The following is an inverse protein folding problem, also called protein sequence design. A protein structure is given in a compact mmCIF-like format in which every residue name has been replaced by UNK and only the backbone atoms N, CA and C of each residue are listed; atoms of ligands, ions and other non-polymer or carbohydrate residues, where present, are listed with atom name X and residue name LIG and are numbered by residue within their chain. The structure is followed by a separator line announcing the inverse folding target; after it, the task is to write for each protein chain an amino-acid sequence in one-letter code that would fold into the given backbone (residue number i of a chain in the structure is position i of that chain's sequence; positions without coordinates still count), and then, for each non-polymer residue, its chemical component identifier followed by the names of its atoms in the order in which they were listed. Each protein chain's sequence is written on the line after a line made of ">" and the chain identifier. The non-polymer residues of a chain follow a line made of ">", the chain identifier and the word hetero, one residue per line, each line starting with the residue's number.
data_IF_978008548678
#
_entry.id   IF_978008548678
#
_cell.length_a   1.000
_cell.length_b   1.000
_cell.length_c   1.000
_cell.angle_alpha   90.00
_cell.angle_beta   90.00
_cell.angle_gamma   90.00
#
_symmetry.space_group_name_H-M   'P 1'
#
loop_
_entity.id
_entity.type
_entity.pdbx_description
1 polymer ?
#
# COMPACT_ATOMS: atom_id res chain seq x y z
N UNK A 1 -17.11 20.21 3.18
CA UNK A 1 -17.30 20.59 3.21
C UNK A 1 -16.81 19.72 2.72
N UNK A 2 -16.50 20.10 2.73
CA UNK A 2 -16.71 19.20 2.37
C UNK A 2 -17.02 18.53 1.91
N UNK A 3 -17.35 18.68 1.62
CA UNK A 3 -17.24 17.62 0.87
C UNK A 3 -17.47 17.23 0.67
N UNK A 4 -17.54 17.41 0.57
CA UNK A 4 -17.42 16.49 0.08
C UNK A 4 -17.51 16.05 -0.45
N UNK A 5 -17.86 15.78 0.24
CA UNK A 5 -17.81 15.12 -0.15
C UNK A 5 -18.07 14.57 -0.38
N UNK A 6 -18.55 14.37 -0.24
CA UNK A 6 -19.24 13.86 -1.08
C UNK A 6 -19.71 12.82 -1.62
N UNK A 7 -20.84 12.48 -2.54
CA UNK A 7 -20.85 11.87 -2.99
C UNK A 7 -20.15 11.51 -4.30
N UNK A 8 -19.15 12.11 -5.06
CA UNK A 8 -18.02 11.57 -5.11
C UNK A 8 -17.00 10.27 -5.10
N UNK A 9 -17.41 10.04 -3.16
CA UNK A 9 -16.26 9.09 -2.59
C UNK A 9 -17.26 7.73 -2.52
N UNK A 10 -18.20 7.38 -2.64
CA UNK A 10 -19.41 6.30 -3.08
C UNK A 10 -18.07 5.10 -2.81
N UNK A 11 -16.97 5.55 -3.89
CA UNK A 11 -16.19 4.16 -4.55
C UNK A 11 -15.17 4.00 -3.22
N UNK A 12 -14.83 5.51 -2.89
CA UNK A 12 -13.63 5.52 -1.65
C UNK A 12 -14.13 5.00 -0.65
N UNK A 13 -13.51 3.91 -0.02
CA UNK A 13 -13.39 3.95 1.77
C UNK A 13 -13.04 4.21 2.55
N UNK A 14 -13.36 5.73 3.18
CA UNK A 14 -12.71 6.88 4.10
C UNK A 14 -11.71 5.68 5.00
N UNK A 15 -11.66 4.75 5.50
CA UNK A 15 -10.79 3.80 6.47
C UNK A 15 -9.36 4.10 5.43
N UNK A 16 -9.99 3.43 4.25
CA UNK A 16 -8.80 3.31 3.41
C UNK A 16 -7.58 4.29 2.90
N UNK A 17 -8.45 5.35 2.64
CA UNK A 17 -7.88 7.16 2.81
C UNK A 17 -7.01 7.52 3.82
N UNK A 18 -7.94 6.89 5.02
CA UNK A 18 -7.03 7.09 6.47
C UNK A 18 -5.96 6.26 6.24
N UNK A 19 -5.95 5.14 6.12
CA UNK A 19 -4.62 4.31 6.23
C UNK A 19 -3.72 4.47 5.07
N UNK A 20 -3.95 4.89 4.20
CA UNK A 20 -3.01 5.65 3.29
C UNK A 20 -2.00 6.47 3.60
N UNK A 21 -2.80 8.12 3.92
CA UNK A 21 -2.55 8.76 4.92
C UNK A 21 -1.69 8.55 5.70
N UNK A 22 -1.54 7.58 6.83
CA UNK A 22 -1.13 7.23 7.91
C UNK A 22 0.26 6.77 7.29
N UNK A 23 0.08 6.20 6.31
CA UNK A 23 1.38 5.67 5.82
C UNK A 23 2.23 6.30 5.75
N UNK A 24 1.70 7.38 4.88
CA UNK A 24 2.47 8.43 4.24
C UNK A 24 3.30 9.16 5.14
N UNK A 25 2.54 9.57 6.16
CA UNK A 25 3.25 9.93 7.53
C UNK A 25 4.16 9.17 8.07
N UNK A 26 3.92 7.96 8.12
CA UNK A 26 4.81 7.11 8.74
C UNK A 26 6.12 7.47 8.03
N UNK A 27 6.49 7.35 6.54
CA UNK A 27 7.11 7.32 5.64
C UNK A 27 8.18 8.87 6.15
N UNK A 28 6.95 9.68 6.26
CA UNK A 28 7.72 10.63 6.74
C UNK A 28 8.25 10.91 8.09
N UNK A 29 7.97 10.62 8.89
CA UNK A 29 9.11 10.44 10.12
C UNK A 29 9.55 9.74 10.32
N UNK A 30 9.84 8.41 9.67
CA UNK A 30 11.16 7.99 9.53
C UNK A 30 11.62 8.14 8.52
N UNK A 31 12.10 9.37 7.64
CA UNK A 31 12.32 10.09 7.06
C UNK A 31 12.98 9.10 5.67
N UNK A 32 11.97 8.28 5.24
CA UNK A 32 11.97 7.34 3.91
C UNK A 32 11.39 8.20 3.06
N UNK A 33 12.01 7.33 1.74
CA UNK A 33 11.94 8.16 0.49
C UNK A 33 10.23 8.44 0.67
N UNK A 34 9.78 9.57 -0.44
CA UNK A 34 8.52 9.47 -0.78
C UNK A 34 7.96 8.60 -1.94
N UNK A 35 6.78 7.34 -1.58
CA UNK A 35 7.05 7.05 -2.83
C UNK A 35 5.58 7.73 -3.50
N UNK A 36 5.93 7.12 -4.93
CA UNK A 36 4.40 7.66 -5.49
C UNK A 36 2.96 6.40 -5.00
N UNK A 37 1.87 7.29 -5.29
CA UNK A 37 0.51 6.96 -4.73
C UNK A 37 -0.29 6.49 -5.53
N UNK A 38 -1.00 5.57 -5.89
CA UNK A 38 -2.12 5.15 -6.54
C UNK A 38 -1.46 4.86 -8.46
N UNK A 39 -0.77 4.16 -8.32
CA UNK A 39 0.38 4.00 -9.36
C UNK A 39 -0.07 2.70 -10.26
N UNK A 40 -0.54 3.45 -11.56
CA UNK A 40 -1.21 1.67 -12.43
C UNK A 40 0.05 0.92 -13.20
N UNK A 41 0.49 -0.22 -12.61
CA UNK A 41 1.42 -1.36 -13.36
C UNK A 41 0.22 -2.05 -14.32
N UNK A 42 0.51 -2.02 -15.31
CA UNK A 42 0.04 -3.27 -15.97
C UNK A 42 -1.61 -2.81 -16.00
N UNK A 43 -2.13 -3.93 -15.48
CA UNK A 43 -3.72 -3.59 -15.22
C UNK A 43 -4.62 -3.37 -14.00
N UNK A 44 -3.10 -3.28 -13.24
CA UNK A 44 -3.39 -3.35 -11.62
C UNK A 44 -2.87 -1.45 -11.36
N UNK A 45 -3.69 -1.40 -9.87
CA UNK A 45 -3.73 0.42 -9.60
C UNK A 45 -2.09 -0.48 -8.23
N UNK A 46 -2.07 -0.29 -7.58
CA UNK A 46 -1.27 -0.14 -7.00
C UNK A 46 -0.91 0.79 -5.55
N UNK A 47 -1.22 0.96 -4.17
CA UNK A 47 -1.39 1.74 -3.48
C UNK A 47 0.04 2.31 -3.58
N UNK A 48 1.43 1.99 -2.79
CA UNK A 48 2.30 2.57 -2.98
C UNK A 48 3.20 2.00 -3.62
N UNK A 49 4.70 3.18 -4.55
CA UNK A 49 5.32 2.99 -5.00
C UNK A 49 6.67 3.11 -5.22
N UNK A 50 7.73 2.73 -5.03
CA UNK A 50 9.03 3.13 -4.80
C UNK A 50 9.70 2.76 -6.20
N UNK A 51 9.46 3.39 -7.36
CA UNK A 51 10.21 2.90 -8.95
C UNK A 51 11.87 2.62 -9.12
N UNK A 52 12.16 3.50 -8.60
CA UNK A 52 13.75 3.33 -8.24
C UNK A 52 14.04 2.18 -7.81
N UNK A 53 13.73 1.69 -6.47
CA UNK A 53 13.98 0.17 -6.02
C UNK A 53 12.77 -0.71 -6.73
N UNK A 54 12.03 -0.63 -7.64
CA UNK A 54 10.84 -1.81 -7.89
C UNK A 54 10.30 -2.09 -6.72
N UNK A 55 9.27 -1.59 -5.97
CA UNK A 55 9.12 -1.79 -4.50
C UNK A 55 7.91 -1.40 -4.69
N UNK A 56 6.95 -2.40 -4.52
CA UNK A 56 5.19 -1.92 -4.53
C UNK A 56 5.14 -2.05 -2.60
N UNK A 57 3.82 -1.24 -2.09
CA UNK A 57 3.44 -1.45 -0.94
C UNK A 57 2.09 -1.42 -1.02
N UNK A 58 1.33 -2.45 -0.50
CA UNK A 58 -0.51 -2.51 -0.45
C UNK A 58 -0.46 -2.23 0.77
N UNK A 59 -1.38 -1.31 1.22
CA UNK A 59 -2.14 -1.72 2.47
C UNK A 59 -3.49 -2.22 2.47
N UNK A 60 -3.80 -3.05 3.61
CA UNK A 60 -4.81 -3.58 4.18
C UNK A 60 -5.41 -3.14 5.07
N UNK A 61 -6.96 -2.85 5.17
CA UNK A 61 -7.21 -1.89 6.08
C UNK A 61 -8.28 -3.74 6.90
N UNK A 62 -8.39 -4.71 6.32
CA UNK A 62 -8.99 -5.83 7.06
C UNK A 62 -10.24 -5.69 7.70
N UNK A 63 -10.80 -4.19 7.38
CA UNK A 63 -11.76 -3.40 7.94
C UNK A 63 -13.35 -4.85 7.18
N UNK A 64 -13.04 -5.32 6.00
CA UNK A 64 -14.06 -5.54 5.08
C UNK A 64 -13.70 -7.44 5.48
N UNK A 65 -14.69 -7.99 5.24
CA UNK A 65 -14.56 -9.25 5.13
C UNK A 65 -14.28 -9.73 3.60
N UNK A 66 -13.40 -10.17 3.08
CA UNK A 66 -12.77 -10.68 1.69
C UNK A 66 -13.39 -12.01 1.64
N UNK A 67 -14.15 -12.44 0.31
CA UNK A 67 -14.42 -13.63 0.27
C UNK A 67 -13.30 -14.30 -0.87
N UNK A 68 -13.24 -15.05 -1.43
CA UNK A 68 -12.49 -16.37 -1.89
C UNK A 68 -11.73 -15.43 -3.52
N UNK A 69 -12.61 -14.68 -4.26
CA UNK A 69 -12.15 -14.13 -5.38
C UNK A 69 -11.46 -13.47 -4.92
N UNK A 70 -11.74 -12.34 -4.15
CA UNK A 70 -10.87 -11.24 -3.76
C UNK A 70 -8.83 -11.87 -3.21
N UNK A 71 -8.92 -13.18 -2.45
CA UNK A 71 -8.19 -13.37 -2.11
C UNK A 71 -7.49 -13.77 -3.42
N UNK A 72 -7.91 -14.02 -4.05
CA UNK A 72 -7.08 -15.15 -5.59
C UNK A 72 -6.63 -14.13 -6.37
N UNK A 73 -7.63 -13.00 -6.13
CA UNK A 73 -6.93 -11.91 -6.79
C UNK A 73 -5.83 -10.81 -6.75
N UNK A 74 -5.53 -11.24 -5.01
CA UNK A 74 -4.64 -10.38 -4.47
C UNK A 74 -3.51 -11.34 -5.01
N UNK A 75 -3.52 -12.65 -5.14
CA UNK A 75 -2.62 -13.35 -5.16
C UNK A 75 -2.05 -13.70 -6.62
N UNK A 76 -2.95 -13.02 -7.48
CA UNK A 76 -2.61 -13.03 -9.05
C UNK A 76 -2.18 -11.84 -9.39
N UNK A 77 -2.32 -10.60 -8.72
CA UNK A 77 -1.20 -9.37 -8.84
C UNK A 77 -0.32 -9.46 -8.19
N UNK A 78 0.18 -10.16 -6.98
CA UNK A 78 0.99 -10.11 -6.11
C UNK A 78 2.32 -11.15 -7.35
N UNK A 79 1.77 -12.10 -7.71
CA UNK A 79 2.36 -13.00 -8.31
C UNK A 79 2.91 -12.26 -10.35
N UNK A 80 1.89 -11.54 -10.52
CA UNK A 80 2.09 -10.80 -11.66
C UNK A 80 2.81 -9.84 -11.60
N UNK A 81 3.44 -9.16 -10.34
CA UNK A 81 3.75 -7.59 -9.89
C UNK A 81 5.31 -8.40 -9.76
N UNK A 82 5.66 -9.36 -9.27
CA UNK A 82 6.61 -10.28 -9.15
C UNK A 82 7.59 -10.35 -10.15
N UNK A 83 6.38 -11.00 -10.86
CA UNK A 83 7.32 -11.45 -12.69
C UNK A 83 7.64 -10.57 -12.85
N UNK A 84 6.99 -9.25 -13.30
CA UNK A 84 7.38 -7.89 -13.42
C UNK A 84 8.55 -7.10 -12.95
N UNK A 85 9.10 -7.67 -12.12
CA UNK A 85 10.23 -7.55 -11.53
C UNK A 85 10.27 -6.66 -10.23
N UNK A 86 8.91 -6.59 -9.65
CA UNK A 86 8.60 -5.83 -8.44
C UNK A 86 8.93 -6.73 -7.20
N UNK A 87 9.10 -6.32 -6.35
CA UNK A 87 9.24 -7.15 -4.67
C UNK A 87 7.56 -6.32 -4.63
N UNK A 88 7.24 -6.96 -3.40
CA UNK A 88 5.97 -6.37 -3.01
C UNK A 88 6.03 -6.88 -1.42
N UNK A 89 5.40 -5.78 -0.64
CA UNK A 89 4.81 -5.92 0.55
C UNK A 89 3.67 -5.61 0.78
N UNK A 90 3.04 -6.43 1.59
CA UNK A 90 1.23 -5.84 2.55
C UNK A 90 2.06 -5.23 3.85
N UNK A 91 1.04 -4.63 4.25
CA UNK A 91 1.04 -4.32 5.99
C UNK A 91 -0.41 -4.11 5.86
N UNK A 92 -1.02 -4.81 7.43
CA UNK A 92 -2.31 -4.66 7.55
C UNK A 92 -2.26 -2.98 8.33
N UNK A 93 -3.59 -2.91 8.10
CA UNK A 93 -4.12 -1.52 9.29
C UNK A 93 -3.82 -1.54 10.61
N UNK A 94 -3.42 -3.01 11.57
CA UNK A 94 -2.83 -2.67 12.70
C UNK A 94 -1.55 -2.66 12.79
N UNK A 95 -0.91 -3.55 12.03
CA UNK A 95 0.79 -3.01 11.37
C UNK A 95 1.28 -1.68 11.83
N UNK A 96 0.56 -0.87 10.52
CA UNK A 96 0.84 0.71 10.15
C UNK A 96 0.28 1.21 11.38
N UNK A 97 -0.47 1.37 12.32
CA UNK A 97 -0.78 2.35 12.99
C UNK A 97 -0.18 1.47 14.64
N UNK A 98 0.00 0.62 14.85
CA UNK A 98 0.74 -0.61 16.26
C UNK A 98 1.53 -1.01 16.22
N UNK A 99 2.34 -1.27 14.98
CA UNK A 99 3.93 -1.56 15.07
C UNK A 99 4.40 -1.41 14.20
N UNK A 100 4.29 -0.01 14.11
CA UNK A 100 4.84 1.02 12.90
C UNK A 100 6.66 1.10 13.22
N UNK A 101 7.54 0.68 14.19
CA UNK A 101 8.70 -0.04 14.47
C UNK A 101 8.82 -1.32 13.44
N UNK A 102 8.30 -1.92 13.36
CA UNK A 102 8.59 -2.81 12.41
C UNK A 102 8.10 -2.97 10.94
N UNK A 103 7.11 -1.95 10.44
CA UNK A 103 6.80 -2.09 9.36
C UNK A 103 7.89 -1.07 9.01
N UNK A 104 8.50 0.29 9.50
CA UNK A 104 9.47 0.89 9.13
C UNK A 104 11.17 -0.26 9.15
N UNK A 105 11.28 -1.19 9.61
CA UNK A 105 12.67 -1.93 9.50
C UNK A 105 12.22 -2.81 8.55
N UNK A 106 10.93 -3.24 8.39
CA UNK A 106 10.75 -3.87 7.19
C UNK A 106 11.05 -3.08 5.89
N UNK A 107 10.21 -1.95 5.81
CA UNK A 107 10.41 -1.11 5.14
C UNK A 107 12.01 -0.38 4.36
N UNK A 108 12.90 -0.37 5.08
CA UNK A 108 14.22 -0.04 5.21
C UNK A 108 15.11 -0.71 4.37
N UNK A 109 14.84 -2.31 4.98
CA UNK A 109 14.97 -3.46 4.68
C UNK A 109 15.23 -3.95 3.38
N UNK A 110 13.88 -3.81 2.62
CA UNK A 110 13.45 -3.35 1.14
C UNK A 110 13.89 -2.47 0.66
N UNK A 111 13.97 -1.52 0.95
CA UNK A 111 14.59 -0.30 0.59
C UNK A 111 16.07 -0.79 -0.24
N UNK A 112 16.99 -0.83 0.83
CA UNK A 112 18.15 -1.12 1.08
C UNK A 112 18.81 -2.48 0.16
N UNK A 113 17.92 -3.03 -0.12
CA UNK A 113 17.86 -4.56 -0.92
C UNK A 113 17.60 -4.31 -2.73
N UNK A 114 17.23 -3.63 -3.19
CA UNK A 114 16.67 -3.32 -4.05
C UNK A 114 17.57 -3.07 -4.91
N UNK A 115 17.77 -3.43 -6.27
CA UNK A 115 18.82 -3.71 -7.18
C UNK A 115 18.45 -2.37 -8.31
#
# INVERSE_FOLDING_TARGET
>A
MHGYSLGRNVETDPTRSDLERDFLLLCRRHRLPKPRVNVRIGRWTVDFLWPAERLVVETDSHRWHRGSIAFEDDHARDLDLRRRGYAVRRFTERQIRQEEAEVVADLRDALAHAS
#
